data_IF_158902594656
#
_entry.id   IF_158902594656
#
_cell.length_a   1.000
_cell.length_b   1.000
_cell.length_c   1.000
_cell.angle_alpha   90.00
_cell.angle_beta   90.00
_cell.angle_gamma   90.00
#
_symmetry.space_group_name_H-M   'P 1'
#
loop_
_entity.id
_entity.type
_entity.pdbx_description
1 polymer ?
#
# COMPACT_ATOMS: atom_id res chain seq x y z
N UNK A 1 1.26 -18.53 -12.59
CA UNK A 1 2.25 -19.91 -12.78
C UNK A 1 3.80 -19.86 -12.21
N UNK A 2 4.66 -18.64 -11.75
CA UNK A 2 5.69 -18.65 -11.21
C UNK A 2 5.61 -19.40 -9.98
N UNK A 3 4.45 -19.06 -9.16
CA UNK A 3 4.25 -20.45 -7.89
C UNK A 3 4.52 -21.14 -8.23
N UNK A 4 3.86 -22.03 -9.40
CA UNK A 4 3.62 -23.27 -9.20
C UNK A 4 5.53 -24.09 -9.97
N UNK A 5 6.01 -23.00 -10.76
CA UNK A 5 7.07 -23.64 -11.07
C UNK A 5 8.06 -23.68 -10.17
N UNK A 6 7.89 -22.86 -8.71
CA UNK A 6 8.72 -22.71 -8.00
C UNK A 6 8.20 -23.70 -6.89
N UNK A 7 7.09 -24.36 -6.69
CA UNK A 7 6.62 -25.48 -6.29
C UNK A 7 7.04 -26.69 -5.88
N UNK A 8 7.80 -27.33 -7.04
CA UNK A 8 8.65 -28.61 -6.91
C UNK A 8 10.10 -28.26 -5.99
N UNK A 9 10.85 -26.79 -6.20
CA UNK A 9 11.84 -26.84 -5.86
C UNK A 9 11.63 -26.28 -3.68
N UNK A 10 10.53 -25.99 -3.66
CA UNK A 10 9.87 -25.92 -2.68
C UNK A 10 9.89 -26.78 -1.24
N UNK A 11 9.14 -27.65 -2.23
CA UNK A 11 8.72 -29.17 -1.58
C UNK A 11 10.08 -29.76 -1.53
N UNK A 12 11.05 -30.29 -2.11
CA UNK A 12 12.64 -30.63 -2.37
C UNK A 12 13.19 -29.79 -1.04
N UNK A 13 12.85 -28.77 -0.85
CA UNK A 13 13.62 -27.87 0.30
C UNK A 13 13.40 -28.23 1.60
N UNK A 14 12.14 -28.05 1.66
CA UNK A 14 10.99 -28.69 2.65
C UNK A 14 11.36 -29.69 3.59
N UNK A 15 11.39 -30.85 2.30
CA UNK A 15 11.85 -32.34 2.51
C UNK A 15 12.77 -32.34 3.31
N UNK A 16 14.10 -31.40 2.39
CA UNK A 16 15.32 -31.72 3.04
C UNK A 16 15.62 -31.06 4.78
N UNK A 17 15.03 -29.64 4.60
CA UNK A 17 14.91 -29.00 5.99
C UNK A 17 13.70 -30.45 7.03
N UNK A 18 13.56 -30.92 6.65
CA UNK A 18 12.32 -31.88 7.59
C UNK A 18 13.69 -32.98 8.70
N UNK A 19 14.63 -33.15 7.46
CA UNK A 19 15.88 -33.86 8.05
C UNK A 19 16.80 -33.31 8.90
N UNK A 20 17.09 -31.99 8.99
CA UNK A 20 17.98 -31.32 9.50
C UNK A 20 17.52 -29.90 10.34
N UNK A 21 16.90 -30.49 11.31
CA UNK A 21 16.55 -29.27 12.34
C UNK A 21 14.67 -29.36 12.25
N UNK A 22 13.87 -29.45 11.53
CA UNK A 22 12.63 -29.65 11.40
C UNK A 22 11.61 -28.31 10.91
N UNK A 23 10.67 -27.92 10.61
CA UNK A 23 9.87 -27.03 10.08
C UNK A 23 9.59 -26.32 11.61
N UNK A 24 9.68 -25.02 10.98
CA UNK A 24 8.99 -24.23 12.61
C UNK A 24 7.56 -24.21 12.38
N UNK A 25 6.82 -24.70 11.43
CA UNK A 25 5.64 -25.12 11.32
C UNK A 25 5.80 -26.45 12.50
N UNK A 26 4.65 -26.05 13.43
CA UNK A 26 4.37 -27.18 14.56
C UNK A 26 5.10 -26.95 16.04
N UNK A 27 6.40 -26.56 15.79
CA UNK A 27 7.01 -26.11 17.13
C UNK A 27 7.28 -25.05 17.36
N UNK A 28 6.64 -23.89 16.62
CA UNK A 28 6.57 -22.42 17.14
C UNK A 28 5.56 -22.31 18.08
N UNK A 29 6.13 -21.27 19.33
CA UNK A 29 4.48 -20.77 20.67
C UNK A 29 3.59 -20.18 19.71
N UNK A 30 2.64 -20.46 21.22
CA UNK A 30 1.13 -20.79 20.15
C UNK A 30 0.59 -18.75 19.72
N UNK A 31 1.73 -18.40 20.70
CA UNK A 31 2.07 -16.60 20.09
C UNK A 31 1.99 -16.28 18.76
N UNK A 32 3.21 -17.05 18.47
CA UNK A 32 3.85 -16.88 16.78
C UNK A 32 3.51 -17.33 15.79
N UNK A 33 2.56 -18.68 16.56
CA UNK A 33 0.95 -18.88 15.67
C UNK A 33 0.00 -18.07 15.66
N UNK A 34 -0.11 -17.61 16.45
CA UNK A 34 -1.78 -16.68 16.03
C UNK A 34 -1.44 -15.20 15.31
N UNK A 35 0.04 -14.83 15.89
CA UNK A 35 0.52 -13.41 14.89
C UNK A 35 0.50 -13.94 12.84
N UNK A 36 1.17 -15.22 12.93
CA UNK A 36 0.91 -15.71 11.43
C UNK A 36 -0.44 -15.66 10.98
N UNK A 37 -1.40 -16.40 11.60
CA UNK A 37 -2.61 -16.27 10.98
C UNK A 37 -3.19 -14.95 11.12
N UNK A 38 -2.49 -13.92 12.21
CA UNK A 38 -3.67 -13.03 11.70
C UNK A 38 -3.21 -11.62 10.54
N UNK A 39 -1.82 -12.31 10.31
CA UNK A 39 -1.36 -11.46 9.06
C UNK A 39 -2.00 -11.61 7.88
N UNK A 40 -2.75 -12.52 7.76
CA UNK A 40 -3.36 -12.73 6.42
C UNK A 40 -4.50 -11.42 6.56
N UNK A 41 -5.30 -11.73 7.80
CA UNK A 41 -6.65 -10.50 7.65
C UNK A 41 -6.05 -9.14 7.80
N UNK A 42 -5.01 -9.30 8.21
CA UNK A 42 -4.30 -7.66 8.58
C UNK A 42 -4.08 -6.89 7.42
N UNK A 43 -3.49 -7.92 6.62
CA UNK A 43 -3.20 -7.50 4.82
C UNK A 43 -4.70 -7.45 3.53
N UNK A 44 -5.18 -8.69 3.87
CA UNK A 44 -6.41 -9.05 2.90
C UNK A 44 -7.79 -7.57 2.97
N UNK A 45 -7.99 -7.58 4.40
CA UNK A 45 -8.96 -6.47 4.86
C UNK A 45 -8.61 -4.69 3.99
N UNK A 46 -7.49 -4.98 4.51
CA UNK A 46 -7.49 -3.01 3.81
C UNK A 46 -7.12 -3.06 2.43
N UNK A 47 -6.96 -4.16 1.75
CA UNK A 47 -6.50 -4.51 0.55
C UNK A 47 -8.72 -4.79 -0.32
N UNK A 48 -9.15 -5.63 0.50
CA UNK A 48 -10.56 -6.11 -0.07
C UNK A 48 -11.52 -4.17 0.11
N UNK A 49 -11.01 -3.54 1.05
CA UNK A 49 -11.46 -2.57 1.58
C UNK A 49 -11.37 -1.19 0.55
N UNK A 50 -10.03 -1.01 -0.02
CA UNK A 50 -9.41 -0.36 -1.26
C UNK A 50 -10.22 -1.07 -2.60
N UNK A 51 -9.85 -2.50 -2.93
CA UNK A 51 -10.50 -3.19 -3.94
C UNK A 51 -11.99 -2.07 -4.37
N UNK A 52 -13.20 -2.07 -2.72
CA UNK A 52 -14.02 -1.89 -3.09
C UNK A 52 -14.44 -0.33 -3.07
N UNK A 53 -13.81 0.30 -2.60
CA UNK A 53 -13.36 1.50 -2.75
C UNK A 53 -12.93 2.68 -4.03
N UNK A 54 -11.67 1.84 -4.70
CA UNK A 54 -11.01 1.75 -5.77
C UNK A 54 -12.39 1.66 -7.13
N UNK A 55 -13.57 1.09 -6.99
CA UNK A 55 -14.01 0.94 -8.02
C UNK A 55 -15.61 2.00 -8.24
N UNK A 56 -15.63 2.90 -7.07
CA UNK A 56 -16.54 4.34 -6.57
C UNK A 56 -15.38 5.47 -7.03
N UNK A 57 -14.49 5.67 -6.88
CA UNK A 57 -13.55 6.89 -6.82
C UNK A 57 -12.75 7.43 -8.32
N UNK A 58 -12.84 8.29 -8.83
CA UNK A 58 -12.20 8.86 -10.33
C UNK A 58 -10.81 8.37 -9.94
N UNK A 59 -10.21 8.30 -10.95
CA UNK A 59 -8.61 7.40 -11.16
C UNK A 59 -7.78 8.31 -10.70
N UNK A 60 -8.25 9.84 -10.79
CA UNK A 60 -7.19 10.95 -10.08
C UNK A 60 -7.17 11.35 -8.71
N UNK A 61 -7.87 11.03 -7.76
CA UNK A 61 -8.42 10.99 -6.77
C UNK A 61 -7.40 9.26 -5.81
N UNK A 62 -7.72 8.37 -6.56
CA UNK A 62 -7.05 7.25 -6.53
C UNK A 62 -5.60 7.21 -6.37
N UNK A 63 -4.67 8.37 -7.56
CA UNK A 63 -3.42 8.36 -7.46
C UNK A 63 -3.18 9.05 -6.07
N UNK A 64 -4.05 10.02 -6.21
CA UNK A 64 -3.66 11.11 -4.89
C UNK A 64 -3.52 10.35 -3.66
N UNK A 65 -4.60 9.32 -3.50
CA UNK A 65 -4.85 8.39 -1.89
C UNK A 65 -3.52 7.47 -1.90
N UNK A 66 -2.86 7.01 -3.25
CA UNK A 66 -1.58 6.61 -2.97
C UNK A 66 -0.37 7.05 -2.43
N UNK A 67 -0.30 8.53 -2.14
CA UNK A 67 0.81 9.17 -2.16
C UNK A 67 0.74 9.49 -0.58
N UNK A 68 -0.67 9.11 0.47
CA UNK A 68 -0.68 8.54 1.76
C UNK A 68 -0.23 7.63 2.19
N UNK A 69 0.34 6.32 1.29
CA UNK A 69 1.21 5.47 2.16
C UNK A 69 2.42 5.84 2.13
N UNK A 70 3.69 6.21 1.21
CA UNK A 70 4.54 6.18 1.51
C UNK A 70 4.91 7.78 2.71
N UNK A 71 3.84 8.71 2.45
CA UNK A 71 3.97 9.36 3.54
C UNK A 71 3.84 9.29 4.85
N UNK A 72 2.57 7.81 4.79
CA UNK A 72 2.82 7.46 6.51
C UNK A 72 3.61 6.43 7.16
N UNK A 73 4.03 5.58 5.69
CA UNK A 73 5.44 5.10 5.91
C UNK A 73 6.73 6.01 6.53
N UNK A 74 7.07 7.13 5.99
CA UNK A 74 7.93 8.01 6.35
C UNK A 74 7.41 8.53 7.53
N UNK A 75 6.89 8.77 7.89
CA UNK A 75 6.17 9.18 8.92
C UNK A 75 6.39 8.37 10.59
N UNK A 76 6.02 7.09 9.74
CA UNK A 76 6.46 6.23 11.21
C UNK A 76 7.96 6.10 11.44
N UNK A 77 8.73 6.03 10.01
CA UNK A 77 10.13 5.60 9.85
C UNK A 77 10.92 7.04 11.24
N UNK A 78 10.19 7.95 10.76
CA UNK A 78 11.09 8.87 11.46
C UNK A 78 10.11 9.61 13.07
N UNK A 79 8.73 9.54 13.40
CA UNK A 79 8.49 9.34 14.35
C UNK A 79 8.46 8.27 15.34
N UNK A 80 8.25 7.11 14.83
CA UNK A 80 8.09 5.94 15.66
C UNK A 80 9.77 5.16 15.66
N UNK A 81 10.53 5.12 14.69
CA UNK A 81 11.28 4.49 14.61
C UNK A 81 12.66 5.44 15.05
N UNK A 82 12.87 6.57 15.07
CA UNK A 82 13.68 7.08 14.85
C UNK A 82 14.58 7.43 14.31
N UNK A 83 14.49 7.19 12.78
CA UNK A 83 15.50 7.20 12.02
C UNK A 83 15.93 8.35 11.44
N UNK A 84 17.43 8.58 11.23
CA UNK A 84 17.69 10.04 10.89
C UNK A 84 17.04 10.09 9.28
N UNK A 85 17.13 11.15 9.19
CA UNK A 85 16.26 12.04 8.31
C UNK A 85 17.77 12.64 7.15
N UNK A 86 18.17 11.86 6.38
CA UNK A 86 18.83 12.14 5.09
C UNK A 86 18.50 13.33 4.53
N UNK A 87 19.13 14.24 4.49
CA UNK A 87 19.05 15.60 3.73
C UNK A 87 17.90 15.32 2.23
N UNK A 88 18.40 14.22 1.59
CA UNK A 88 18.34 13.66 0.07
C UNK A 88 16.50 12.80 0.08
N UNK A 89 16.53 12.44 1.33
CA UNK A 89 15.11 11.57 1.06
C UNK A 89 13.77 12.83 2.13
N UNK A 90 14.77 13.86 3.02
CA UNK A 90 13.39 15.20 3.39
C UNK A 90 13.31 15.96 1.71
N UNK A 91 14.43 16.14 0.82
CA UNK A 91 14.50 16.41 -0.65
C UNK A 91 13.22 15.95 -1.61
N UNK A 92 13.65 14.73 -1.41
CA UNK A 92 12.75 13.74 -2.08
C UNK A 92 11.25 14.01 -2.04
N UNK A 93 11.35 14.13 -0.55
CA UNK A 93 9.89 14.24 0.19
C UNK A 93 9.25 14.96 -0.46
N UNK A 94 9.49 16.57 -0.22
CA UNK A 94 9.20 17.85 -0.40
C UNK A 94 9.33 17.79 -2.29
N UNK A 95 9.91 17.57 -3.31
CA UNK A 95 9.35 17.72 -4.37
C UNK A 95 8.13 16.59 -4.82
N UNK A 96 7.54 15.56 -3.85
CA UNK A 96 6.74 14.66 -4.14
C UNK A 96 5.70 15.87 -3.59
N UNK A 97 5.90 16.32 -2.80
CA UNK A 97 5.01 16.86 -1.94
C UNK A 97 4.09 18.10 -3.08
N UNK A 98 5.16 18.69 -3.41
CA UNK A 98 4.83 20.09 -4.49
C UNK A 98 4.18 19.85 -5.77
N UNK A 99 4.74 18.84 -6.19
CA UNK A 99 3.89 18.14 -7.47
C UNK A 99 2.62 17.13 -7.00
N UNK A 100 2.66 16.62 -5.68
CA UNK A 100 1.09 16.43 -5.36
C UNK A 100 0.50 17.55 -5.40
N UNK A 101 1.07 18.39 -4.88
CA UNK A 101 0.13 20.02 -4.14
C UNK A 101 -0.53 20.77 -5.59
N UNK A 102 0.49 20.54 -6.60
CA UNK A 102 -0.19 21.39 -7.77
C UNK A 102 -1.22 19.80 -8.55
N UNK A 103 -0.83 18.89 -9.04
CA UNK A 103 -1.57 18.36 -9.49
C UNK A 103 -3.32 18.25 -8.66
N UNK A 104 -3.09 18.22 -6.92
CA UNK A 104 -4.45 18.40 -6.22
C UNK A 104 -5.00 19.84 -6.54
N UNK A 105 -4.87 20.49 -6.71
CA UNK A 105 -4.93 22.01 -7.25
C UNK A 105 -5.71 21.96 -8.51
N UNK A 106 -4.94 21.28 -9.45
CA UNK A 106 -5.15 21.49 -11.05
C UNK A 106 -6.91 20.54 -11.11
N UNK A 107 -6.45 19.56 -10.57
CA UNK A 107 -7.50 18.34 -10.28
C UNK A 107 -9.22 18.70 -9.41
N UNK A 108 -9.45 19.79 -8.58
CA UNK A 108 -10.25 20.51 -7.74
C UNK A 108 -10.39 21.50 -8.89
N UNK A 109 -9.25 22.03 -9.53
CA UNK A 109 -9.78 23.28 -10.36
C UNK A 109 -10.74 22.80 -11.45
N UNK A 110 -10.19 21.76 -12.27
CA UNK A 110 -10.85 21.28 -13.37
C UNK A 110 -12.80 20.34 -13.53
N UNK A 111 -12.49 19.82 -11.43
CA UNK A 111 -14.03 19.70 -11.15
C UNK A 111 -14.64 21.03 -10.90
N UNK A 112 -14.37 21.49 -10.42
CA UNK A 112 -15.33 22.44 -10.27
C UNK A 112 -15.39 23.60 -11.86
N UNK A 113 -14.70 23.23 -12.58
CA UNK A 113 -14.92 24.01 -14.11
C UNK A 113 -16.22 23.26 -15.01
N UNK A 114 -15.81 21.57 -15.16
CA UNK A 114 -16.28 20.55 -14.98
C UNK A 114 -18.22 20.65 -14.69
N UNK A 115 -18.31 21.03 -13.17
CA UNK A 115 -19.37 21.19 -12.55
C UNK A 115 -20.08 22.36 -13.44
N UNK A 116 -19.56 23.41 -13.20
CA UNK A 116 -20.58 24.67 -13.87
C UNK A 116 -20.80 24.81 -15.21
N UNK A 117 -19.98 24.09 -16.23
CA UNK A 117 -20.24 24.06 -17.30
C UNK A 117 -21.64 22.76 -17.82
N UNK A 118 -21.60 22.00 -16.85
CA UNK A 118 -23.22 21.18 -16.27
C UNK A 118 -24.17 21.82 -16.27
N UNK A 119 -24.20 22.83 -15.62
CA UNK A 119 -24.99 23.90 -14.57
C UNK A 119 -25.67 24.67 -15.81
N UNK A 120 -24.66 25.29 -16.21
CA UNK A 120 -25.05 26.25 -17.66
C UNK A 120 -25.65 24.91 -19.04
N UNK A 121 -25.68 23.98 -19.04
CA UNK A 121 -26.19 23.66 -19.99
C UNK A 121 -27.82 23.08 -19.35
N UNK A 122 -27.79 23.10 -18.30
CA UNK A 122 -29.17 22.18 -17.75
C UNK A 122 -29.89 23.51 -17.53
N UNK A 123 -29.91 24.56 -17.92
CA UNK A 123 -30.76 26.02 -17.57
C UNK A 123 -30.82 27.02 -19.49
N UNK A 124 -30.59 25.99 -20.53
CA UNK A 124 -30.75 26.59 -22.08
C UNK A 124 -31.84 25.61 -22.33
#
# INVERSE_FOLDING_TARGET
>A
VEVLVLLPFALGYLWWLSGHGGTSFGNGSRFTWTLLVLTGPMTAVPLFLFAFGAQRIRLATLGLMQYLAPTTQFLVAVLLYGEPLGTVQAMTFGLIWVGLGIFSFDTWRRERELRRTAALANRG
#
